data_IF_142111042471
#
_entry.id   IF_142111042471
#
_cell.length_a   1.000
_cell.length_b   1.000
_cell.length_c   1.000
_cell.angle_alpha   90.00
_cell.angle_beta   90.00
_cell.angle_gamma   90.00
#
_symmetry.space_group_name_H-M   'P 1'
#
loop_
_entity.id
_entity.type
_entity.pdbx_description
1 polymer ?
#
# COMPACT_ATOMS: atom_id res chain seq x y z
N UNK A 1 -27.80 -98.40 33.29
CA UNK A 1 -28.53 -97.99 33.98
C UNK A 1 -28.78 -96.00 34.15
N UNK A 2 -29.96 -95.76 34.48
CA UNK A 2 -30.37 -94.06 34.54
C UNK A 2 -29.54 -93.18 33.98
N UNK A 3 -29.75 -91.91 33.26
CA UNK A 3 -29.29 -91.15 33.39
C UNK A 3 -29.41 -89.92 34.49
N UNK A 4 -28.35 -89.05 34.45
CA UNK A 4 -28.78 -87.83 35.26
C UNK A 4 -28.75 -87.03 34.29
N UNK A 5 -29.85 -86.07 34.20
CA UNK A 5 -30.02 -84.59 33.24
C UNK A 5 -29.65 -83.96 34.28
N UNK A 6 -28.49 -82.64 33.61
CA UNK A 6 -28.44 -81.17 33.81
C UNK A 6 -28.53 -80.10 32.55
N UNK A 7 -29.61 -79.73 32.82
CA UNK A 7 -30.35 -78.79 31.89
C UNK A 7 -28.83 -77.78 31.36
N UNK A 8 -29.00 -77.25 30.41
CA UNK A 8 -27.75 -76.65 29.45
C UNK A 8 -28.01 -74.95 30.27
N UNK A 9 -27.32 -74.27 30.41
CA UNK A 9 -26.73 -72.77 30.78
C UNK A 9 -27.62 -72.06 29.28
N UNK A 10 -27.95 -70.58 29.51
CA UNK A 10 -28.29 -69.80 28.23
C UNK A 10 -27.29 -69.14 27.71
N UNK A 11 -27.17 -69.31 25.89
CA UNK A 11 -26.32 -68.81 25.17
C UNK A 11 -25.75 -67.62 25.24
N UNK A 12 -24.79 -67.69 25.30
CA UNK A 12 -23.99 -66.24 25.26
C UNK A 12 -24.45 -65.17 24.24
N UNK A 13 -25.36 -64.24 24.08
CA UNK A 13 -25.57 -63.35 22.79
C UNK A 13 -24.28 -62.64 21.99
N UNK A 14 -24.87 -63.40 20.64
CA UNK A 14 -24.10 -62.98 19.72
C UNK A 14 -23.43 -61.60 19.54
N UNK A 15 -22.40 -60.66 19.84
CA UNK A 15 -21.98 -59.47 19.21
C UNK A 15 -22.15 -59.46 17.68
N UNK A 16 -22.53 -58.34 17.09
CA UNK A 16 -22.58 -58.61 15.51
C UNK A 16 -21.39 -57.69 15.04
N UNK A 17 -20.78 -58.66 13.87
CA UNK A 17 -19.40 -57.65 13.33
C UNK A 17 -19.93 -56.87 12.44
N UNK A 18 -21.10 -56.37 11.59
CA UNK A 18 -21.70 -55.83 10.43
C UNK A 18 -21.63 -54.52 11.03
N UNK A 19 -21.65 -53.61 12.30
CA UNK A 19 -22.34 -52.75 12.67
C UNK A 19 -20.57 -51.47 12.63
N UNK A 20 -19.14 -52.99 12.70
CA UNK A 20 -17.80 -52.14 13.13
C UNK A 20 -17.32 -51.66 11.46
N UNK A 21 -17.88 -52.69 9.63
CA UNK A 21 -17.56 -52.47 8.76
C UNK A 21 -18.15 -51.45 8.33
N UNK A 22 -19.33 -50.57 8.73
CA UNK A 22 -20.24 -49.89 8.41
C UNK A 22 -19.70 -48.73 8.92
N UNK A 23 -19.22 -48.37 10.22
CA UNK A 23 -18.71 -47.71 10.93
C UNK A 23 -17.55 -47.33 10.30
N UNK A 24 -15.80 -48.03 10.03
CA UNK A 24 -15.06 -47.66 9.34
C UNK A 24 -15.25 -47.62 7.63
N UNK A 25 -16.07 -47.91 7.01
CA UNK A 25 -16.24 -47.33 5.72
C UNK A 25 -17.11 -46.14 5.47
N UNK A 26 -17.61 -45.58 6.42
CA UNK A 26 -18.03 -44.23 6.77
C UNK A 26 -17.13 -43.32 7.18
N UNK A 27 -16.20 -43.23 7.99
CA UNK A 27 -15.36 -42.81 8.03
C UNK A 27 -14.51 -42.88 6.92
N UNK A 28 -13.94 -43.57 6.77
CA UNK A 28 -12.84 -43.32 5.44
C UNK A 28 -13.86 -42.40 4.06
N UNK A 29 -15.24 -42.35 3.55
CA UNK A 29 -15.90 -41.65 3.12
C UNK A 29 -15.96 -40.03 3.75
N UNK A 30 -15.93 -40.54 4.61
CA UNK A 30 -16.03 -39.30 5.31
C UNK A 30 -14.94 -38.39 5.34
N UNK A 31 -13.66 -38.81 5.50
CA UNK A 31 -12.33 -38.19 5.37
C UNK A 31 -12.20 -37.93 4.00
N UNK A 32 -12.36 -38.96 3.04
CA UNK A 32 -12.31 -38.41 1.35
C UNK A 32 -13.33 -37.22 1.27
N UNK A 33 -14.48 -37.06 1.71
CA UNK A 33 -15.37 -36.24 1.12
C UNK A 33 -14.76 -34.80 2.04
N UNK A 34 -14.68 -34.68 3.16
CA UNK A 34 -14.20 -33.81 3.74
C UNK A 34 -12.94 -33.00 3.01
N UNK A 35 -11.86 -34.02 2.93
CA UNK A 35 -10.25 -33.27 1.93
C UNK A 35 -11.03 -33.17 0.53
N UNK A 36 -12.01 -33.19 -0.46
CA UNK A 36 -12.27 -33.08 -1.20
C UNK A 36 -13.06 -31.41 -1.21
N UNK A 37 -14.29 -31.30 -0.22
CA UNK A 37 -14.86 -30.20 -0.08
C UNK A 37 -13.35 -29.03 0.70
N UNK A 38 -12.52 -29.47 1.35
CA UNK A 38 -11.14 -28.71 1.64
C UNK A 38 -10.79 -28.55 0.25
N UNK A 39 -10.19 -29.01 -0.34
CA UNK A 39 -9.93 -28.53 -1.61
C UNK A 39 -10.48 -27.66 -2.48
N UNK A 40 -11.79 -28.11 -2.35
CA UNK A 40 -12.60 -27.30 -3.12
C UNK A 40 -12.70 -25.92 -2.61
N UNK A 41 -12.92 -25.76 -1.17
CA UNK A 41 -12.54 -24.64 -0.46
C UNK A 41 -11.32 -23.59 -0.68
N UNK A 42 -10.21 -24.51 -0.55
CA UNK A 42 -8.73 -23.83 -0.75
C UNK A 42 -9.02 -23.54 -2.33
N UNK A 43 -9.53 -23.94 -3.19
CA UNK A 43 -9.26 -23.56 -4.42
C UNK A 43 -10.37 -22.10 -4.67
N UNK A 44 -11.47 -22.65 -4.13
CA UNK A 44 -12.63 -20.87 -4.04
C UNK A 44 -11.69 -20.02 -3.09
N UNK A 45 -10.79 -20.11 -2.32
CA UNK A 45 -10.21 -19.23 -1.44
C UNK A 45 -8.62 -19.20 -2.27
N UNK A 46 -8.39 -19.87 -3.09
CA UNK A 46 -7.23 -19.67 -3.88
C UNK A 46 -7.59 -18.93 -5.39
N UNK A 47 -9.04 -18.91 -6.00
CA UNK A 47 -9.19 -18.44 -6.95
C UNK A 47 -10.09 -17.36 -6.33
N UNK A 48 -10.15 -16.35 -5.56
CA UNK A 48 -10.15 -14.82 -5.28
C UNK A 48 -8.97 -14.84 -5.83
N UNK A 49 -8.99 -14.13 -7.56
CA UNK A 49 -7.86 -13.13 -7.75
C UNK A 49 -7.58 -12.02 -6.69
N UNK A 50 -6.29 -12.16 -6.25
CA UNK A 50 -5.75 -11.40 -5.11
C UNK A 50 -6.49 -9.75 -5.54
N UNK A 51 -6.83 -9.40 -4.41
CA UNK A 51 -7.64 -7.81 -4.90
C UNK A 51 -6.45 -7.04 -4.88
N UNK A 52 -6.20 -6.61 -6.06
CA UNK A 52 -4.61 -5.71 -6.45
C UNK A 52 -5.34 -4.32 -5.60
N UNK A 53 -4.09 -3.88 -5.37
CA UNK A 53 -4.19 -2.16 -4.62
C UNK A 53 -4.21 -1.54 -5.49
N UNK A 54 -3.47 -1.68 -6.32
CA UNK A 54 -3.24 -0.83 -8.28
C UNK A 54 -4.52 -1.03 -8.23
N UNK A 55 -4.92 0.27 -9.12
CA UNK A 55 -5.66 0.29 -10.24
C UNK A 55 -5.57 0.30 -11.59
N UNK A 56 -6.45 0.17 -12.08
CA UNK A 56 -6.70 0.15 -14.09
C UNK A 56 -5.09 1.37 -14.59
N UNK A 57 -5.05 2.15 -13.70
CA UNK A 57 -3.58 3.32 -14.59
C UNK A 57 -4.25 4.23 -15.24
N UNK A 58 -3.71 5.49 -15.76
CA UNK A 58 -4.05 6.49 -15.74
C UNK A 58 -3.68 6.36 -17.97
N UNK A 59 -4.16 7.19 -18.71
CA UNK A 59 -3.40 7.72 -19.48
C UNK A 59 -2.56 8.84 -19.67
N UNK A 60 -2.09 9.80 -18.51
CA UNK A 60 -1.22 10.53 -18.35
C UNK A 60 -0.71 10.81 -17.29
N UNK A 61 0.37 10.95 -16.64
CA UNK A 61 1.12 11.15 -15.41
C UNK A 61 0.28 12.47 -14.76
N UNK A 62 -0.50 13.21 -15.40
CA UNK A 62 -1.16 14.84 -14.68
C UNK A 62 -2.83 13.79 -14.48
N UNK A 63 -3.34 12.91 -14.97
CA UNK A 63 -4.36 12.08 -15.20
C UNK A 63 -4.35 11.19 -13.67
N UNK A 64 -3.11 10.71 -13.23
CA UNK A 64 -2.76 10.05 -12.00
C UNK A 64 -2.96 10.61 -10.99
N UNK A 65 -2.54 11.94 -10.87
CA UNK A 65 -2.38 12.78 -10.04
C UNK A 65 -3.55 13.30 -9.94
N UNK A 66 -4.79 14.19 -10.77
CA UNK A 66 -5.68 14.41 -10.65
C UNK A 66 -6.98 13.04 -10.21
N UNK A 67 -6.53 12.05 -10.79
CA UNK A 67 -7.39 11.22 -9.41
C UNK A 67 -7.49 10.53 -8.17
N UNK A 68 -5.77 11.28 -7.65
CA UNK A 68 -5.71 11.28 -6.41
C UNK A 68 -6.15 12.16 -5.86
N UNK A 69 -6.08 13.48 -6.67
CA UNK A 69 -6.96 14.79 -5.56
C UNK A 69 -8.02 14.63 -5.44
N UNK A 70 -8.80 13.89 -6.84
CA UNK A 70 -10.23 13.47 -6.25
C UNK A 70 -10.68 12.69 -5.41
N UNK A 71 -9.71 11.66 -5.00
CA UNK A 71 -10.07 10.56 -4.29
C UNK A 71 -9.86 11.08 -2.88
N UNK A 72 -8.44 11.85 -3.06
CA UNK A 72 -8.64 12.64 -1.47
C UNK A 72 -9.69 13.31 -1.33
N UNK A 73 -10.44 14.22 -1.86
CA UNK A 73 -11.43 15.24 -1.89
C UNK A 73 -12.96 14.14 -1.22
N UNK A 74 -12.97 13.20 -1.58
CA UNK A 74 -13.85 12.54 -1.55
C UNK A 74 -13.82 11.42 -0.45
N UNK A 75 -12.19 11.59 0.09
CA UNK A 75 -12.41 10.99 1.44
C UNK A 75 -12.16 9.17 1.21
N UNK A 76 -11.54 9.01 0.20
CA UNK A 76 -11.86 7.76 -0.96
C UNK A 76 -10.48 7.10 -0.76
N UNK A 77 -10.24 6.74 0.53
CA UNK A 77 -8.45 6.02 0.78
C UNK A 77 -8.17 4.63 -0.22
N UNK A 78 -9.32 3.81 -0.43
CA UNK A 78 -8.80 3.26 -1.43
C UNK A 78 -8.71 3.55 -2.87
N UNK A 79 -9.54 4.23 -3.38
CA UNK A 79 -8.89 5.17 -4.59
C UNK A 79 -7.81 6.12 -4.63
N UNK A 80 -7.66 6.83 -3.33
CA UNK A 80 -6.14 7.16 -3.13
C UNK A 80 -5.04 6.13 -3.27
N UNK A 81 -5.10 4.68 -3.18
CA UNK A 81 -3.85 3.61 -2.91
C UNK A 81 -4.13 3.37 -3.94
N UNK A 82 -4.92 3.48 -4.81
CA UNK A 82 -5.59 2.75 -6.47
C UNK A 82 -4.32 3.68 -7.56
N UNK A 83 -4.21 4.93 -6.65
CA UNK A 83 -3.69 5.48 -8.12
C UNK A 83 -1.71 5.38 -7.95
N UNK A 84 -1.38 4.98 -6.83
CA UNK A 84 -0.17 3.99 -6.96
C UNK A 84 0.45 2.98 -7.76
N UNK A 85 1.89 3.05 -7.59
CA UNK A 85 2.34 1.53 -8.29
C UNK A 85 2.53 1.03 -7.19
N UNK A 86 1.91 -0.35 -6.84
CA UNK A 86 2.20 -0.89 -5.79
C UNK A 86 2.61 -2.09 -6.08
N UNK A 87 1.98 -3.13 -6.84
CA UNK A 87 2.51 -4.42 -7.35
C UNK A 87 3.43 -4.27 -8.75
N UNK A 88 3.23 -3.53 -9.06
CA UNK A 88 4.63 -3.28 -10.58
C UNK A 88 5.03 -2.46 -9.94
N UNK A 89 5.52 -1.84 -9.01
CA UNK A 89 6.55 -1.27 -8.56
C UNK A 89 7.71 -2.64 -8.10
N UNK A 90 6.57 -3.64 -7.09
CA UNK A 90 6.99 -4.67 -6.34
C UNK A 90 7.92 -5.94 -7.74
N UNK A 91 7.24 -5.74 -8.76
CA UNK A 91 7.84 -6.81 -10.01
C UNK A 91 8.99 -6.29 -10.81
N UNK A 92 9.02 -4.34 -10.69
CA UNK A 92 9.75 -3.69 -12.09
C UNK A 92 10.66 -2.96 -11.35
N UNK A 93 10.96 -2.75 -9.47
CA UNK A 93 11.97 -1.60 -9.62
C UNK A 93 13.31 -2.24 -9.13
N UNK A 94 14.37 -2.27 -9.93
CA UNK A 94 16.13 -2.53 -9.53
C UNK A 94 15.99 -1.56 -8.19
N UNK A 95 16.54 -2.71 -7.28
CA UNK A 95 17.20 -2.57 -6.07
C UNK A 95 18.40 -2.13 -5.94
N UNK A 96 19.18 -2.80 -7.04
CA UNK A 96 20.62 -2.34 -6.90
C UNK A 96 20.82 -1.45 -7.61
N UNK A 97 19.91 -0.30 -8.57
CA UNK A 97 20.36 0.69 -9.10
C UNK A 97 20.09 1.89 -7.79
N UNK A 98 19.23 1.11 -7.19
CA UNK A 98 18.65 2.03 -6.21
C UNK A 98 19.77 2.13 -5.00
N UNK A 99 20.37 1.33 -4.86
CA UNK A 99 21.27 1.36 -3.89
C UNK A 99 22.68 2.08 -4.49
N UNK A 100 22.88 2.09 -5.91
CA UNK A 100 24.02 2.74 -6.35
C UNK A 100 23.82 4.09 -6.25
N UNK A 101 22.41 4.61 -6.60
CA UNK A 101 21.93 6.16 -6.95
C UNK A 101 21.44 6.46 -5.38
N UNK A 102 21.46 5.32 -4.17
CA UNK A 102 22.05 6.29 -2.78
C UNK A 102 23.33 6.29 -2.65
N UNK A 103 24.25 5.22 -2.89
CA UNK A 103 25.87 5.70 -3.09
C UNK A 103 26.23 4.47 -1.23
N UNK A 104 25.20 4.09 -1.03
CA UNK A 104 24.75 3.69 0.17
C UNK A 104 24.73 1.96 0.57
N UNK A 105 24.24 1.07 0.84
CA UNK A 105 23.84 0.17 1.23
C UNK A 105 23.42 -0.12 2.49
N UNK A 106 22.02 -0.09 2.56
CA UNK A 106 21.45 -0.24 4.20
C UNK A 106 20.01 -1.23 3.95
N UNK A 107 20.71 -2.25 4.69
CA UNK A 107 19.70 -3.47 5.00
C UNK A 107 18.46 -2.98 5.14
N UNK A 108 18.05 -1.98 5.89
CA UNK A 108 16.95 -1.18 6.06
C UNK A 108 16.98 0.06 5.35
N UNK A 109 16.44 0.48 4.43
CA UNK A 109 16.25 1.57 4.18
C UNK A 109 15.24 2.69 4.45
N UNK A 110 15.34 3.69 5.80
CA UNK A 110 14.66 4.40 6.38
C UNK A 110 14.55 5.38 5.61
N UNK A 111 12.92 5.57 4.63
CA UNK A 111 12.34 6.63 4.07
C UNK A 111 11.51 7.19 4.84
N UNK A 112 12.45 8.42 5.50
CA UNK A 112 11.04 9.39 6.14
C UNK A 112 10.49 8.31 7.60
N UNK A 113 11.04 7.49 8.16
CA UNK A 113 10.13 6.94 9.35
C UNK A 113 10.10 5.74 9.79
N UNK A 114 9.54 4.89 8.29
CA UNK A 114 9.59 3.78 8.30
C UNK A 114 10.94 2.73 7.37
N UNK A 115 11.04 1.50 7.86
CA UNK A 115 11.86 0.44 7.44
C UNK A 115 10.98 0.27 6.03
N UNK A 116 11.46 0.71 4.98
CA UNK A 116 10.81 -0.29 3.70
C UNK A 116 12.33 -1.15 3.60
N UNK A 117 12.12 -2.22 4.02
CA UNK A 117 12.66 -3.75 3.39
C UNK A 117 12.11 -4.09 2.58
N UNK A 118 12.45 -3.70 1.35
CA UNK A 118 12.49 -4.33 0.05
C UNK A 118 13.73 -5.79 -0.16
N UNK A 119 12.70 -6.73 0.01
CA UNK A 119 13.16 -8.18 0.40
C UNK A 119 13.60 -8.63 -1.58
N UNK A 120 15.05 -8.47 -1.71
CA UNK A 120 16.00 -8.83 -2.55
C UNK A 120 15.44 -10.77 -3.24
N UNK A 121 14.80 -11.34 -2.08
CA UNK A 121 14.89 -12.46 -2.83
C UNK A 121 13.65 -12.60 -3.94
N UNK A 122 14.03 -13.47 -5.05
CA UNK A 122 13.03 -13.73 -5.90
C UNK A 122 11.98 -15.13 -5.25
N UNK A 123 11.11 -14.69 -4.81
CA UNK A 123 10.17 -15.53 -3.92
C UNK A 123 8.93 -14.86 -3.76
N UNK A 124 7.95 -15.94 -4.21
CA UNK A 124 6.52 -15.19 -3.76
C UNK A 124 6.10 -14.54 -2.35
N UNK A 125 6.89 -15.03 -1.54
CA UNK A 125 7.27 -14.25 0.00
C UNK A 125 7.42 -12.78 -0.25
N UNK A 126 8.69 -13.16 -0.60
CA UNK A 126 9.68 -11.31 -0.86
C UNK A 126 8.33 -10.54 -1.56
N UNK A 127 8.03 -10.68 -2.65
CA UNK A 127 6.78 -9.90 -3.89
C UNK A 127 5.84 -9.61 -2.17
N UNK A 128 5.22 -10.55 -2.01
CA UNK A 128 3.72 -9.84 -0.94
C UNK A 128 4.58 -9.24 0.28
N UNK A 129 5.55 -9.50 0.90
CA UNK A 129 6.21 -8.58 1.60
C UNK A 129 6.65 -7.03 1.16
N UNK A 130 6.47 -7.07 -0.12
CA UNK A 130 7.15 -6.12 -1.00
C UNK A 130 6.26 -5.18 -0.99
N UNK A 131 5.20 -5.99 -1.42
CA UNK A 131 3.52 -5.19 -2.21
C UNK A 131 3.17 -4.27 -0.77
N UNK A 132 3.08 -5.28 0.61
CA UNK A 132 2.45 -4.64 1.78
C UNK A 132 3.21 -3.64 1.85
N UNK A 133 4.51 -3.60 1.82
CA UNK A 133 5.33 -2.62 2.13
C UNK A 133 5.48 -1.51 1.51
N UNK A 134 5.39 -1.61 0.70
CA UNK A 134 5.10 -0.60 -0.15
C UNK A 134 3.48 0.17 0.13
N UNK A 135 2.43 -0.46 0.45
CA UNK A 135 1.01 -0.26 0.63
C UNK A 135 1.16 0.73 1.77
N UNK A 136 1.90 0.01 2.65
CA UNK A 136 2.21 0.38 3.85
C UNK A 136 2.74 1.87 4.42
N UNK A 137 3.93 1.91 3.36
CA UNK A 137 4.48 3.27 2.71
C UNK A 137 3.54 4.57 2.16
N UNK A 138 2.63 4.06 1.58
CA UNK A 138 1.70 4.82 1.05
C UNK A 138 1.11 5.65 2.03
N UNK A 139 -0.22 4.85 3.02
CA UNK A 139 -0.45 5.49 4.04
C UNK A 139 -0.14 5.91 5.00
N UNK A 140 1.04 5.67 5.30
CA UNK A 140 1.81 6.24 6.02
C UNK A 140 2.90 7.80 5.30
N UNK A 141 2.89 7.86 4.21
CA UNK A 141 2.88 8.86 3.53
C UNK A 141 1.92 10.19 3.47
N UNK A 142 0.56 9.49 3.13
CA UNK A 142 -0.83 10.27 3.36
C UNK A 142 -0.53 10.63 4.43
N UNK A 143 -1.16 9.97 5.44
CA UNK A 143 -1.16 10.38 6.69
C UNK A 143 -0.02 11.52 7.46
N UNK A 144 1.13 11.50 6.63
CA UNK A 144 2.14 12.54 7.40
C UNK A 144 2.14 13.84 6.24
N UNK A 145 1.53 13.46 5.24
CA UNK A 145 1.27 14.78 3.96
C UNK A 145 0.21 15.72 5.16
N UNK A 146 -0.90 14.92 5.44
CA UNK A 146 -2.33 15.45 5.79
C UNK A 146 -1.84 16.16 7.04
N UNK A 147 -0.93 15.52 7.87
CA UNK A 147 -1.07 16.13 9.23
C UNK A 147 0.47 17.39 9.13
N UNK A 148 0.69 17.40 8.16
CA UNK A 148 1.46 18.66 8.15
C UNK A 148 0.23 19.56 7.66
N UNK A 149 -0.22 19.45 6.79
CA UNK A 149 -1.44 20.35 6.84
C UNK A 149 -2.03 20.72 7.98
N UNK A 150 -2.71 19.77 8.40
CA UNK A 150 -2.89 20.11 9.67
C UNK A 150 -2.42 21.08 10.75
N UNK A 151 -1.25 20.60 10.86
CA UNK A 151 -0.02 21.27 11.50
C UNK A 151 0.60 22.66 11.31
N UNK A 152 0.62 23.23 10.03
CA UNK A 152 0.66 24.23 9.14
C UNK A 152 -0.82 25.25 9.29
N UNK A 153 -2.15 25.00 9.23
CA UNK A 153 -3.06 25.61 9.52
C UNK A 153 -3.78 25.57 11.34
N UNK A 154 -2.62 25.10 12.08
CA UNK A 154 -3.12 25.58 13.33
C UNK A 154 -2.19 26.06 14.09
N UNK A 155 -2.85 27.20 14.98
CA UNK A 155 -1.74 28.44 15.59
C UNK A 155 -1.62 27.50 17.24
N UNK A 156 -1.83 26.43 17.32
CA UNK A 156 -0.97 25.62 18.25
C UNK A 156 0.23 24.88 18.41
N UNK A 157 0.83 25.53 18.88
CA UNK A 157 2.09 25.35 19.09
C UNK A 157 2.31 23.82 19.93
N UNK A 158 1.59 24.17 20.88
CA UNK A 158 1.46 22.27 21.60
C UNK A 158 0.94 21.25 20.91
N UNK A 159 0.40 21.28 19.82
CA UNK A 159 -0.66 20.24 18.75
C UNK A 159 0.89 19.91 17.66
N UNK A 160 1.80 21.22 16.96
CA UNK A 160 2.80 21.32 16.44
C UNK A 160 3.71 20.16 17.04
N UNK A 161 4.16 20.43 18.25
CA UNK A 161 5.23 19.24 18.95
C UNK A 161 4.90 18.24 19.13
N UNK A 162 3.43 17.45 19.53
CA UNK A 162 2.89 16.37 19.84
C UNK A 162 3.43 15.64 18.82
N UNK A 163 2.65 16.36 17.54
CA UNK A 163 2.77 15.45 16.37
C UNK A 163 3.93 14.98 15.62
N UNK A 164 4.70 16.24 15.72
CA UNK A 164 6.14 15.79 15.25
C UNK A 164 7.00 14.68 16.16
N UNK A 165 6.49 14.42 16.96
CA UNK A 165 6.75 13.11 18.44
C UNK A 165 6.68 11.52 16.96
N UNK A 166 6.86 11.34 16.10
CA UNK A 166 7.09 9.96 15.63
C UNK A 166 6.53 8.68 15.80
N UNK A 167 4.62 9.06 15.58
CA UNK A 167 3.96 8.49 16.22
C UNK A 167 4.11 6.57 14.98
N UNK A 168 4.87 5.78 15.11
CA UNK A 168 4.55 4.16 14.53
C UNK A 168 3.28 3.59 14.25
N UNK A 169 2.77 4.17 13.48
CA UNK A 169 0.91 3.13 13.35
C UNK A 169 1.84 1.36 13.13
N UNK A 170 1.38 0.84 13.29
CA UNK A 170 1.53 -0.30 12.63
C UNK A 170 -0.34 -1.23 12.09
N UNK A 171 -0.36 -0.58 10.81
CA UNK A 171 -1.74 -1.20 10.09
C UNK A 171 -1.60 -2.28 10.22
N UNK A 172 -2.23 -3.12 11.39
CA UNK A 172 -2.77 -4.70 11.25
C UNK A 172 -4.14 -4.82 11.00
N UNK A 173 -4.80 -3.80 11.03
CA UNK A 173 -6.48 -3.80 11.10
C UNK A 173 -7.19 -2.53 10.11
N UNK A 174 -8.40 -2.79 9.86
CA UNK A 174 -9.14 -1.96 9.14
C UNK A 174 -9.81 -1.14 9.49
N UNK A 175 -10.10 -1.30 10.91
CA UNK A 175 -10.19 -0.03 11.49
C UNK A 175 -9.03 1.05 12.03
N UNK A 176 -8.10 0.90 11.93
CA UNK A 176 -6.67 1.97 11.59
C UNK A 176 -7.25 2.66 10.51
N UNK A 177 -7.39 2.21 9.66
CA UNK A 177 -7.81 3.17 8.27
C UNK A 177 -9.13 4.25 8.67
N UNK A 178 -9.74 3.89 9.04
CA UNK A 178 -11.12 4.42 9.69
C UNK A 178 -10.52 5.79 10.56
N UNK A 179 -9.72 5.02 11.45
CA UNK A 179 -8.78 6.33 12.66
C UNK A 179 -8.36 7.05 12.13
N UNK A 180 -7.54 6.56 10.74
CA UNK A 180 -6.51 7.66 10.00
C UNK A 180 -7.78 8.73 9.71
N UNK A 181 -9.07 8.34 9.11
CA UNK A 181 -9.79 9.45 8.19
C UNK A 181 -10.63 10.02 9.15
N UNK A 182 -10.86 9.43 10.48
CA UNK A 182 -11.98 10.16 11.73
C UNK A 182 -10.38 11.21 11.99
N UNK A 183 -8.75 10.89 12.05
CA UNK A 183 -8.13 11.94 12.60
C UNK A 183 -8.39 12.86 11.13
N UNK A 184 -8.29 12.54 10.26
CA UNK A 184 -8.23 13.57 9.15
C UNK A 184 -9.86 14.19 9.28
N UNK A 185 -10.58 14.07 10.24
CA UNK A 185 -11.93 14.86 10.08
C UNK A 185 -11.74 16.05 11.06
N UNK A 186 -10.58 15.89 11.92
CA UNK A 186 -10.37 17.30 11.82
C UNK A 186 -10.19 18.05 11.12
N UNK A 187 -10.28 19.51 10.81
CA UNK A 187 -10.88 20.20 9.93
C UNK A 187 -9.87 20.31 8.65
N UNK A 188 -9.76 19.57 7.89
CA UNK A 188 -9.03 19.93 6.76
C UNK A 188 -9.29 20.42 4.93
N UNK A 189 -11.09 20.73 5.30
CA UNK A 189 -12.19 20.73 4.59
C UNK A 189 -11.38 20.26 2.72
N UNK A 190 -11.05 19.18 3.11
CA UNK A 190 -10.40 18.59 1.72
C UNK A 190 -11.56 18.42 0.71
N UNK A 191 -13.22 18.35 0.89
CA UNK A 191 -14.24 18.32 -0.06
C UNK A 191 -13.81 19.77 -0.48
N UNK A 192 -13.21 20.52 0.05
CA UNK A 192 -12.95 22.29 -0.77
C UNK A 192 -11.64 22.09 -1.80
N UNK A 193 -11.20 20.97 -1.97
CA UNK A 193 -9.65 20.76 -2.95
C UNK A 193 -10.44 21.22 -4.44
N UNK A 194 -9.50 22.36 -4.59
CA UNK A 194 -10.10 22.18 -6.27
C UNK A 194 -8.07 22.71 -6.81
N UNK A 195 -8.45 22.06 -8.17
CA UNK A 195 -7.34 22.32 -8.85
C UNK A 195 -6.98 23.16 -9.82
N UNK A 196 -5.91 23.62 -9.63
CA UNK A 196 -5.73 25.18 -10.81
C UNK A 196 -5.11 24.58 -11.99
N UNK A 197 -3.62 24.62 -11.97
CA UNK A 197 -2.95 24.82 -13.10
C UNK A 197 -1.31 23.59 -12.73
N UNK A 198 -1.24 22.84 -13.83
CA UNK A 198 -0.37 22.25 -14.03
C UNK A 198 0.92 22.71 -14.56
N UNK A 199 2.04 22.49 -13.73
CA UNK A 199 3.15 23.32 -14.04
C UNK A 199 4.19 22.65 -14.88
N UNK A 200 5.53 23.25 -15.88
CA UNK A 200 5.77 22.25 -16.53
C UNK A 200 7.18 22.71 -15.77
N UNK A 201 8.55 22.04 -15.74
CA UNK A 201 9.84 21.82 -15.18
C UNK A 201 10.47 23.40 -15.53
N UNK A 202 10.03 24.07 -16.35
CA UNK A 202 10.92 25.22 -16.90
C UNK A 202 10.21 26.26 -15.97
N UNK A 203 9.14 26.22 -15.03
CA UNK A 203 9.00 27.20 -14.18
C UNK A 203 9.55 27.36 -13.02
N UNK A 204 10.44 26.13 -12.84
CA UNK A 204 11.00 26.07 -11.31
C UNK A 204 12.97 26.67 -11.84
N UNK A 205 13.57 27.41 -10.83
CA UNK A 205 14.80 27.98 -11.60
C UNK A 205 15.93 26.85 -11.13
N UNK A 206 15.50 25.28 -11.88
CA UNK A 206 16.40 24.32 -11.34
C UNK A 206 17.37 23.47 -12.54
N UNK A 207 18.75 23.63 -12.76
CA UNK A 207 19.11 23.30 -14.00
C UNK A 207 18.66 21.98 -14.70
N UNK A 208 18.38 22.03 -15.78
CA UNK A 208 17.68 20.90 -16.76
C UNK A 208 18.81 19.86 -16.63
N UNK A 209 20.21 20.20 -16.77
CA UNK A 209 21.18 19.32 -16.92
C UNK A 209 21.09 18.25 -15.19
N UNK A 210 20.98 18.89 -14.38
CA UNK A 210 20.43 17.96 -13.16
C UNK A 210 19.45 17.32 -13.19
N UNK A 211 18.38 18.15 -13.97
CA UNK A 211 16.67 16.86 -13.76
C UNK A 211 17.19 15.91 -15.02
N UNK A 212 17.76 16.20 -15.83
CA UNK A 212 18.06 14.81 -16.97
C UNK A 212 18.27 14.16 -16.26
N UNK A 213 19.91 13.93 -15.44
CA UNK A 213 20.53 13.06 -14.95
C UNK A 213 19.82 12.23 -13.93
N UNK A 214 18.80 12.97 -13.01
CA UNK A 214 17.87 12.54 -11.96
C UNK A 214 17.17 11.73 -12.68
N UNK A 215 16.44 12.31 -13.62
CA UNK A 215 15.29 11.35 -14.50
C UNK A 215 15.97 9.86 -14.46
N UNK A 216 16.76 9.67 -15.30
CA UNK A 216 17.39 8.48 -15.72
C UNK A 216 17.90 8.08 -14.86
N UNK A 217 18.56 8.34 -13.93
CA UNK A 217 18.98 7.71 -12.63
C UNK A 217 17.86 7.06 -12.09
N UNK A 218 16.35 7.54 -11.91
CA UNK A 218 15.46 6.98 -11.26
C UNK A 218 14.61 6.34 -12.40
N UNK A 219 14.33 6.38 -14.11
CA UNK A 219 13.93 5.36 -14.62
C UNK A 219 14.88 3.76 -14.60
N UNK A 220 16.04 4.14 -14.38
CA UNK A 220 16.78 2.94 -13.95
C UNK A 220 16.30 2.23 -12.28
N UNK A 221 16.33 2.89 -11.63
CA UNK A 221 15.91 2.71 -10.46
C UNK A 221 13.86 1.76 -10.27
N UNK A 222 13.24 2.59 -11.34
CA UNK A 222 11.96 1.94 -11.32
C UNK A 222 11.66 1.60 -12.55
N UNK A 223 12.40 0.83 -13.51
CA UNK A 223 12.83 -0.01 -14.42
C UNK A 223 11.78 0.18 -15.44
N UNK A 224 11.58 1.89 -15.54
CA UNK A 224 10.70 2.38 -16.78
C UNK A 224 10.73 3.85 -16.69
N UNK A 225 9.89 4.38 -17.72
CA UNK A 225 9.75 5.69 -17.89
C UNK A 225 8.99 6.68 -16.54
N UNK A 226 9.74 7.80 -16.34
CA UNK A 226 9.12 8.34 -15.06
C UNK A 226 9.35 9.86 -15.47
N UNK A 227 8.23 10.30 -14.93
CA UNK A 227 7.52 11.97 -15.29
C UNK A 227 7.55 12.60 -13.89
N UNK A 228 7.90 14.09 -13.61
CA UNK A 228 7.71 14.93 -12.50
C UNK A 228 6.57 15.95 -12.80
N UNK A 229 5.11 15.65 -11.97
CA UNK A 229 3.68 16.27 -12.50
C UNK A 229 3.92 17.00 -10.83
N UNK A 230 4.17 18.77 -11.32
CA UNK A 230 3.40 19.71 -10.58
C UNK A 230 2.62 20.47 -11.01
N UNK A 231 1.27 20.50 -9.60
CA UNK A 231 -0.33 20.95 -9.78
C UNK A 231 -0.33 22.11 -8.70
N UNK A 232 -0.60 23.40 -9.29
CA UNK A 232 -1.47 24.11 -8.03
C UNK A 232 -2.35 23.25 -7.61
N UNK A 233 -2.87 23.53 -6.16
CA UNK A 233 -4.12 23.38 -5.30
C UNK A 233 -4.69 23.79 -4.39
N UNK A 234 -6.06 24.31 -4.00
CA UNK A 234 -6.43 25.52 -3.16
C UNK A 234 -7.12 24.21 -2.39
N UNK A 235 -6.90 24.40 -1.16
CA UNK A 235 -7.66 23.51 -0.03
C UNK A 235 -7.80 24.69 1.24
N UNK A 236 -9.18 24.68 1.76
CA UNK A 236 -9.59 25.41 2.87
C UNK A 236 -9.29 26.87 2.40
N UNK A 237 -9.59 27.33 1.41
CA UNK A 237 -9.04 28.49 0.94
C UNK A 237 -7.47 28.79 1.02
N UNK A 238 -6.41 27.60 1.24
CA UNK A 238 -5.34 27.89 1.00
C UNK A 238 -4.60 27.52 0.09
N UNK A 239 -3.51 27.92 -0.23
CA UNK A 239 -2.61 27.51 -1.55
C UNK A 239 -1.63 27.02 -1.41
N UNK A 240 -1.59 26.06 -2.37
CA UNK A 240 -0.60 24.56 -2.28
C UNK A 240 -0.18 24.06 -3.57
N UNK A 241 1.01 23.53 -3.46
CA UNK A 241 1.40 22.46 -4.67
C UNK A 241 1.92 21.47 -4.67
N UNK A 242 1.31 20.56 -5.51
CA UNK A 242 1.41 19.12 -5.44
C UNK A 242 2.78 18.67 -5.93
N UNK A 243 3.99 18.21 -5.46
CA UNK A 243 5.09 17.56 -6.15
C UNK A 243 4.70 16.33 -6.60
N UNK A 244 4.36 15.70 -7.40
CA UNK A 244 4.76 13.53 -7.01
C UNK A 244 5.90 13.49 -8.61
N UNK A 245 6.10 12.02 -8.37
CA UNK A 245 6.83 11.31 -9.14
C UNK A 245 5.86 10.35 -9.45
N UNK A 246 5.56 10.06 -11.28
CA UNK A 246 4.65 9.26 -11.77
C UNK A 246 5.78 8.62 -12.44
N UNK A 247 5.32 7.19 -12.59
CA UNK A 247 5.73 6.18 -13.47
C UNK A 247 4.48 5.12 -14.28
N UNK A 248 5.55 5.30 -15.63
CA UNK A 248 4.48 4.36 -16.40
C UNK A 248 4.78 2.95 -16.58
N UNK A 249 4.03 1.86 -16.78
CA UNK A 249 4.42 0.69 -16.44
C UNK A 249 2.87 0.09 -17.97
N UNK A 250 3.69 -0.43 -18.68
CA UNK A 250 2.80 -0.94 -19.75
C UNK A 250 1.54 0.23 -20.42
N UNK A 251 2.60 0.67 -20.38
CA UNK A 251 1.70 2.03 -21.33
C UNK A 251 0.37 2.97 -20.21
N UNK A 252 0.74 2.62 -18.78
CA UNK A 252 -0.31 3.32 -18.24
C UNK A 252 0.69 3.89 -16.90
N UNK A 253 0.03 4.71 -16.34
CA UNK A 253 0.96 5.96 -15.57
C UNK A 253 0.31 5.86 -14.43
N UNK A 254 1.03 6.23 -13.07
CA UNK A 254 0.61 6.03 -11.67
C UNK A 254 1.64 6.82 -10.98
N UNK A 255 1.14 6.75 -9.59
CA UNK A 255 1.80 7.72 -8.52
C UNK A 255 2.96 6.59 -8.03
N UNK A 256 4.54 6.95 -7.95
CA UNK A 256 5.71 6.51 -7.93
C UNK A 256 6.20 7.27 -6.28
N UNK A 257 6.05 8.62 -6.11
CA UNK A 257 6.58 8.80 -5.02
C UNK A 257 5.73 10.47 -4.54
N UNK A 258 5.38 10.70 -3.05
CA UNK A 258 4.59 11.72 -2.99
C UNK A 258 5.77 12.69 -3.37
N UNK A 259 7.21 12.82 -4.14
CA UNK A 259 7.93 13.97 -4.08
C UNK A 259 8.49 13.62 -5.45
N UNK A 260 9.26 15.20 -6.08
CA UNK A 260 10.12 14.50 -7.47
C UNK A 260 11.26 14.75 -7.15
N UNK A 261 12.21 15.00 -8.18
CA UNK A 261 13.19 16.15 -8.25
C UNK A 261 13.49 16.97 -8.05
N UNK A 262 12.21 17.81 -8.80
CA UNK A 262 12.37 19.30 -8.56
C UNK A 262 12.13 19.64 -6.73
N UNK A 263 11.01 19.42 -6.06
CA UNK A 263 11.09 19.63 -5.01
C UNK A 263 12.75 19.29 -3.99
N UNK A 264 13.00 18.53 -4.73
CA UNK A 264 14.02 18.18 -3.84
C UNK A 264 15.73 19.12 -4.46
N UNK A 265 15.59 19.64 -5.58
CA UNK A 265 16.41 20.82 -5.99
C UNK A 265 16.14 21.81 -5.12
N UNK A 266 15.03 22.04 -5.39
CA UNK A 266 14.41 23.59 -4.45
C UNK A 266 14.68 23.43 -2.62
N UNK A 267 15.05 22.16 -2.24
CA UNK A 267 15.45 21.93 -0.80
C UNK A 267 14.01 22.25 -0.22
N UNK A 268 12.84 21.55 -0.44
CA UNK A 268 11.48 21.15 -0.22
C UNK A 268 11.88 20.13 1.32
N UNK A 269 11.06 20.67 2.43
CA UNK A 269 11.16 19.65 3.00
C UNK A 269 10.33 18.28 3.02
N UNK A 270 11.08 17.21 3.57
CA UNK A 270 10.50 16.11 3.04
C UNK A 270 9.01 15.81 4.03
N UNK A 271 8.75 16.55 5.18
CA UNK A 271 7.64 16.43 6.20
C UNK A 271 6.67 16.90 5.33
N UNK A 272 6.39 17.13 4.18
CA UNK A 272 5.37 17.91 3.62
C UNK A 272 4.89 16.54 2.38
N UNK A 273 5.77 15.81 1.79
CA UNK A 273 5.31 14.79 1.68
C UNK A 273 4.42 14.92 0.32
N UNK A 274 5.13 15.92 -0.21
CA UNK A 274 4.78 16.69 -1.72
C UNK A 274 3.96 17.61 -1.90
N UNK A 275 3.23 17.80 -0.28
CA UNK A 275 1.61 18.90 -0.54
C UNK A 275 2.87 19.87 0.02
N UNK A 276 3.01 21.05 -0.38
CA UNK A 276 3.85 22.14 0.10
C UNK A 276 3.01 23.36 0.51
N UNK A 277 2.78 23.87 0.82
CA UNK A 277 2.33 25.49 1.19
C UNK A 277 3.06 26.27 0.03
N UNK A 278 2.13 27.30 -0.63
CA UNK A 278 2.51 27.74 -1.30
C UNK A 278 4.14 28.73 -1.33
N UNK A 279 3.02 29.09 0.25
CA UNK A 279 4.59 30.48 0.32
C UNK A 279 5.90 29.64 0.89
N UNK A 280 6.42 28.30 0.86
CA UNK A 280 7.36 27.49 1.56
C UNK A 280 8.17 27.30 -0.07
N UNK A 281 7.73 27.30 -1.12
CA UNK A 281 7.87 27.36 -2.16
C UNK A 281 9.25 28.35 -2.42
N UNK A 282 10.51 28.35 -2.81
CA UNK A 282 11.77 29.56 -3.21
C UNK A 282 10.91 30.19 -4.51
N UNK A 283 10.75 31.07 -4.79
CA UNK A 283 10.09 31.85 -5.98
C UNK A 283 8.78 31.72 -5.95
N UNK A 284 8.13 31.53 -5.37
CA UNK A 284 6.31 31.76 -5.71
C UNK A 284 5.48 32.39 -4.25
#
# INVERSE_FOLDING_TARGET
MDSMNMQPMPPAQKKSSGKAIFLIIGLAVGVVFTALVMCIAHKMISEKTPKTMEGEGYDSPEEAVEAYLNYLKEGNLEGVISTFAVESYADNYDMEEGYKRARQFSAFTQIGGQMTTGLYFDSDMSRDFNIESRRAFIIYSLHKQLLEIAVHNTDEEEIADVVNDMILYRLEDEDEAEDIMDFLSTDLELDSIDIDNYLDERDFDVPDEMLKRERKSLEKCWGSDVESVMVEVEIADEDYMIFALCVCYDGKWYIADFNNPIASSLGLSLAYRGLVPKEEIPGY
#
